data_IF_519685323640
#
_entry.id   IF_519685323640
#
_cell.length_a   1.000
_cell.length_b   1.000
_cell.length_c   1.000
_cell.angle_alpha   90.00
_cell.angle_beta   90.00
_cell.angle_gamma   90.00
#
_symmetry.space_group_name_H-M   'P 1'
#
loop_
_entity.id
_entity.type
_entity.pdbx_description
1 polymer ?
#
# COMPACT_ATOMS: atom_id res chain seq x y z
N UNK A 1 -87.40 -1.57 26.63
CA UNK A 1 -86.42 -0.80 26.09
C UNK A 1 -86.55 -0.02 25.40
N UNK A 2 -87.04 1.66 25.61
CA UNK A 2 -87.06 2.33 24.73
C UNK A 2 -86.48 3.29 23.01
N UNK A 3 -87.05 2.92 22.16
CA UNK A 3 -86.49 3.10 20.84
C UNK A 3 -85.37 4.15 20.45
N UNK A 4 -85.70 4.93 21.16
CA UNK A 4 -84.75 6.76 21.52
C UNK A 4 -83.76 6.07 22.04
N UNK A 5 -83.34 5.18 22.76
CA UNK A 5 -82.27 4.64 23.65
C UNK A 5 -81.30 3.71 22.50
N UNK A 6 -82.10 3.30 22.09
CA UNK A 6 -81.54 2.24 20.68
C UNK A 6 -80.81 3.66 19.70
N UNK A 7 -81.26 4.41 19.49
CA UNK A 7 -80.93 5.14 18.02
C UNK A 7 -79.62 5.54 18.76
N UNK A 8 -80.04 6.47 20.20
CA UNK A 8 -78.80 6.93 20.43
C UNK A 8 -77.35 6.01 20.74
N UNK A 9 -77.73 4.80 21.10
CA UNK A 9 -76.80 3.80 21.67
C UNK A 9 -75.87 3.52 19.95
N UNK A 10 -76.87 3.29 18.67
CA UNK A 10 -76.38 3.26 17.27
C UNK A 10 -75.70 4.49 17.12
N UNK A 11 -76.08 5.47 17.28
CA UNK A 11 -74.97 6.66 16.85
C UNK A 11 -73.90 7.16 17.28
N UNK A 12 -74.00 6.58 18.68
CA UNK A 12 -72.40 6.69 19.72
C UNK A 12 -71.78 5.79 19.28
N UNK A 13 -71.88 4.58 18.87
CA UNK A 13 -71.28 3.44 17.95
C UNK A 13 -70.84 3.58 16.70
N UNK A 14 -71.59 4.52 15.92
CA UNK A 14 -71.32 4.96 14.56
C UNK A 14 -70.29 6.03 14.69
N UNK A 15 -70.27 6.54 15.96
CA UNK A 15 -69.88 7.66 15.91
C UNK A 15 -68.00 7.62 16.21
N UNK A 16 -67.98 6.69 17.54
CA UNK A 16 -67.03 6.07 17.72
C UNK A 16 -65.85 5.27 16.43
N UNK A 17 -67.06 4.40 15.82
CA UNK A 17 -65.80 3.59 14.41
C UNK A 17 -65.33 4.86 13.83
N UNK A 18 -66.21 6.23 13.67
CA UNK A 18 -65.74 7.09 12.47
C UNK A 18 -64.38 7.90 13.20
N UNK A 19 -64.31 7.79 14.05
CA UNK A 19 -62.96 8.50 15.44
C UNK A 19 -62.00 7.70 15.32
N UNK A 20 -61.97 6.53 14.99
CA UNK A 20 -60.56 5.83 15.05
C UNK A 20 -59.68 6.11 13.73
N UNK A 21 -59.76 6.83 13.20
CA UNK A 21 -59.30 7.26 11.63
C UNK A 21 -58.68 8.25 12.10
N UNK A 22 -57.02 8.17 12.99
CA UNK A 22 -56.57 9.45 13.50
C UNK A 22 -55.02 8.93 13.85
N UNK A 23 -54.68 8.25 13.72
CA UNK A 23 -53.01 7.97 13.85
C UNK A 23 -52.02 7.18 12.87
N UNK A 24 -52.11 7.25 11.83
CA UNK A 24 -51.37 6.46 11.15
C UNK A 24 -49.84 6.72 11.03
N UNK A 25 -49.24 6.38 11.98
CA UNK A 25 -47.95 6.64 12.00
C UNK A 25 -47.07 5.98 10.62
N UNK A 26 -45.83 6.63 10.00
CA UNK A 26 -45.54 5.62 9.02
C UNK A 26 -44.97 4.36 9.11
N UNK A 27 -45.21 3.04 8.42
CA UNK A 27 -44.34 2.14 9.22
C UNK A 27 -43.34 1.91 8.72
N UNK A 28 -42.40 2.34 9.39
CA UNK A 28 -40.52 1.83 8.95
C UNK A 28 -40.71 0.24 8.50
N UNK A 29 -40.66 0.15 6.98
CA UNK A 29 -40.58 -1.53 6.55
C UNK A 29 -39.06 -2.16 6.43
N UNK A 30 -38.45 -1.54 6.95
CA UNK A 30 -36.96 -1.68 7.40
C UNK A 30 -35.82 -1.02 6.15
N UNK A 31 -34.60 -1.93 6.53
CA UNK A 31 -34.00 -1.55 5.32
C UNK A 31 -33.67 -2.64 4.57
N UNK A 32 -33.80 -2.02 3.16
CA UNK A 32 -34.18 -3.05 1.47
C UNK A 32 -32.89 -4.26 2.27
N UNK A 33 -33.22 -5.60 2.28
CA UNK A 33 -32.18 -6.75 2.42
C UNK A 33 -31.93 -7.63 1.06
N UNK A 34 -30.50 -7.47 0.45
CA UNK A 34 -29.96 -8.07 -0.14
C UNK A 34 -29.51 -9.60 -0.09
N UNK A 35 -30.05 -10.59 -0.98
CA UNK A 35 -29.42 -11.59 -0.72
C UNK A 35 -28.68 -12.23 -2.32
N UNK A 36 -27.46 -12.15 -1.98
CA UNK A 36 -26.74 -12.58 -3.32
C UNK A 36 -27.78 -13.73 -4.39
N UNK A 37 -27.89 -13.84 -5.47
CA UNK A 37 -28.77 -14.76 -6.27
C UNK A 37 -27.26 -16.00 -6.76
N UNK A 38 -26.26 -15.82 -6.64
CA UNK A 38 -24.94 -16.16 -6.66
C UNK A 38 -24.55 -17.19 -5.64
N UNK A 39 -24.53 -18.43 -5.54
CA UNK A 39 -23.67 -19.28 -4.25
C UNK A 39 -22.32 -18.79 -4.14
N UNK A 40 -21.27 -18.44 -3.29
CA UNK A 40 -19.96 -18.35 -2.81
C UNK A 40 -19.06 -19.60 -3.58
N UNK A 41 -19.41 -20.73 -4.07
CA UNK A 41 -18.84 -21.77 -4.82
C UNK A 41 -18.55 -21.14 -6.32
N UNK A 42 -20.26 -20.82 -7.27
CA UNK A 42 -19.97 -20.57 -7.97
C UNK A 42 -19.40 -19.11 -8.43
N UNK A 43 -18.89 -17.99 -7.36
CA UNK A 43 -18.73 -16.74 -7.62
C UNK A 43 -16.81 -17.32 -7.28
N UNK A 44 -16.27 -18.51 -6.88
CA UNK A 44 -15.09 -18.53 -6.61
C UNK A 44 -14.57 -19.69 -7.85
N UNK A 45 -15.05 -20.30 -8.57
CA UNK A 45 -15.31 -21.32 -9.70
C UNK A 45 -15.20 -19.92 -10.92
N UNK A 46 -15.90 -18.48 -11.13
CA UNK A 46 -15.77 -17.78 -11.71
C UNK A 46 -14.68 -16.95 -11.39
N UNK A 47 -14.25 -17.10 -10.61
CA UNK A 47 -13.01 -15.73 -9.90
C UNK A 47 -11.78 -16.78 -10.39
N UNK A 48 -11.68 -18.08 -10.05
CA UNK A 48 -10.41 -18.97 -10.81
C UNK A 48 -10.19 -19.08 -12.30
N UNK A 49 -11.48 -19.02 -13.17
CA UNK A 49 -11.68 -19.00 -13.75
C UNK A 49 -10.73 -17.55 -14.62
N UNK A 50 -11.59 -15.97 -14.27
CA UNK A 50 -11.34 -15.34 -14.54
C UNK A 50 -10.01 -14.62 -14.19
N UNK A 51 -9.17 -15.37 -13.02
CA UNK A 51 -7.53 -15.00 -12.73
C UNK A 51 -6.62 -15.82 -14.19
N UNK A 52 -7.39 -16.53 -14.55
CA UNK A 52 -6.37 -17.45 -15.51
C UNK A 52 -6.73 -17.11 -17.02
N UNK A 53 -7.28 -16.00 -17.41
CA UNK A 53 -7.82 -15.88 -18.54
C UNK A 53 -6.23 -14.94 -18.89
N UNK A 54 -6.71 -14.53 -20.30
CA UNK A 54 -5.71 -13.59 -20.93
C UNK A 54 -6.35 -12.03 -20.34
N UNK A 55 -4.90 -11.49 -20.01
CA UNK A 55 -4.67 -10.16 -19.89
C UNK A 55 -5.35 -8.86 -20.76
N UNK A 56 -6.27 -8.27 -21.14
CA UNK A 56 -6.74 -7.72 -22.12
C UNK A 56 -5.97 -6.85 -21.93
N UNK A 57 -4.85 -6.17 -20.99
CA UNK A 57 -4.45 -5.01 -21.02
C UNK A 57 -3.29 -5.48 -21.19
N UNK A 58 -2.45 -6.65 -21.46
CA UNK A 58 -1.34 -6.94 -21.31
C UNK A 58 0.11 -6.35 -22.58
N UNK A 59 -0.78 -5.93 -23.20
CA UNK A 59 -0.16 -4.74 -24.56
C UNK A 59 0.64 -3.86 -24.05
N UNK A 60 -0.64 -3.04 -23.30
CA UNK A 60 -0.28 -2.15 -22.15
C UNK A 60 0.01 -2.13 -21.14
N UNK A 61 0.55 -2.87 -20.62
CA UNK A 61 1.65 -3.34 -19.24
C UNK A 61 2.66 -2.75 -19.61
N UNK A 62 2.99 -3.58 -20.66
CA UNK A 62 4.42 -3.33 -21.57
C UNK A 62 4.96 -1.57 -22.17
N UNK A 63 3.68 -0.98 -22.42
CA UNK A 63 3.87 -0.05 -23.43
C UNK A 63 4.30 1.66 -22.49
N UNK A 64 4.76 0.84 -21.17
CA UNK A 64 5.55 2.00 -20.51
C UNK A 64 7.04 1.33 -19.49
N UNK A 65 7.41 0.30 -19.95
CA UNK A 65 8.58 -0.54 -19.23
C UNK A 65 9.73 -0.21 -20.40
N UNK A 66 10.34 1.15 -19.71
CA UNK A 66 11.72 0.95 -21.10
C UNK A 66 12.49 -0.39 -20.91
N UNK A 67 12.60 -1.00 -22.17
CA UNK A 67 13.44 -2.14 -22.53
C UNK A 67 14.44 -1.71 -21.23
N UNK A 68 15.39 -2.69 -20.87
CA UNK A 68 16.31 -2.97 -19.99
C UNK A 68 17.50 -2.06 -21.24
N UNK A 69 17.86 -1.09 -20.89
CA UNK A 69 19.34 -0.78 -21.70
C UNK A 69 20.36 -1.43 -21.11
N UNK A 70 20.55 -2.48 -22.35
CA UNK A 70 21.83 -3.55 -21.75
C UNK A 70 23.08 -2.76 -22.31
N UNK A 71 23.63 -2.96 -21.09
CA UNK A 71 25.28 -2.18 -20.89
C UNK A 71 25.81 -2.18 -21.94
N UNK A 72 26.85 -1.53 -22.36
CA UNK A 72 27.73 -1.71 -23.75
C UNK A 72 28.37 -3.24 -23.30
N UNK A 73 29.16 -3.60 -21.90
CA UNK A 73 30.26 -4.12 -21.62
C UNK A 73 29.72 -4.94 -20.67
N UNK A 74 30.30 -6.84 -20.01
CA UNK A 74 29.54 -7.32 -19.28
C UNK A 74 29.80 -7.13 -17.86
N UNK A 75 29.24 -6.91 -16.90
CA UNK A 75 29.84 -6.53 -15.45
C UNK A 75 30.97 -7.19 -14.46
N UNK A 76 31.86 -8.24 -15.53
CA UNK A 76 32.36 -9.33 -14.79
C UNK A 76 33.70 -7.80 -15.38
N UNK A 77 33.72 -7.55 -16.95
CA UNK A 77 34.91 -6.42 -17.48
C UNK A 77 34.70 -5.38 -16.87
N UNK A 78 33.66 -4.53 -16.44
CA UNK A 78 33.52 -3.53 -15.48
C UNK A 78 34.29 -3.66 -14.24
N UNK A 79 34.04 -4.43 -13.65
CA UNK A 79 34.88 -4.92 -12.51
C UNK A 79 36.35 -5.46 -12.63
N UNK A 80 36.76 -5.78 -13.53
CA UNK A 80 37.56 -6.06 -13.68
C UNK A 80 38.45 -4.64 -13.98
N UNK A 81 38.25 -4.24 -14.84
CA UNK A 81 38.67 -2.26 -15.22
C UNK A 81 38.75 -1.77 -14.01
N UNK A 82 38.00 -1.61 -13.16
CA UNK A 82 37.95 -1.05 -12.23
C UNK A 82 38.53 -0.99 -10.88
N UNK A 83 38.97 -2.33 -10.99
CA UNK A 83 40.46 -2.99 -10.00
C UNK A 83 41.59 -2.46 -10.70
N UNK A 84 42.23 -2.69 -11.94
CA UNK A 84 42.86 -2.23 -12.45
C UNK A 84 43.08 -0.31 -12.34
N UNK A 85 42.25 0.08 -12.63
CA UNK A 85 42.30 1.62 -12.62
C UNK A 85 42.55 1.98 -10.81
N UNK A 86 41.91 1.36 -9.81
CA UNK A 86 42.21 1.29 -8.49
C UNK A 86 43.61 1.02 -8.36
N UNK A 87 44.48 0.01 -8.79
CA UNK A 87 45.94 -0.64 -8.73
C UNK A 87 46.72 0.16 -9.43
N UNK A 88 46.24 0.87 -10.54
CA UNK A 88 46.88 2.31 -11.18
C UNK A 88 48.10 3.27 -10.59
N UNK A 89 47.38 3.53 -9.42
CA UNK A 89 47.86 4.20 -8.48
C UNK A 89 47.35 5.82 -8.42
N UNK A 90 47.99 7.19 -7.73
CA UNK A 90 47.36 8.14 -8.37
C UNK A 90 48.61 8.75 -9.76
N UNK A 91 47.30 9.02 -10.11
CA UNK A 91 48.19 9.45 -11.51
C UNK A 91 48.82 10.79 -11.35
N UNK A 92 48.76 11.69 -10.13
CA UNK A 92 49.32 12.48 -9.79
C UNK A 92 50.21 12.60 -8.37
N UNK A 93 50.57 10.98 -8.24
CA UNK A 93 51.20 10.65 -7.26
C UNK A 93 52.62 10.68 -6.62
N UNK A 94 53.18 11.37 -8.09
CA UNK A 94 54.91 11.48 -8.06
C UNK A 94 55.31 12.21 -7.09
N UNK A 95 54.41 13.47 -7.09
CA UNK A 95 54.71 14.74 -6.08
C UNK A 95 53.93 14.38 -4.66
N UNK A 96 53.12 13.60 -4.14
CA UNK A 96 52.61 13.92 -3.46
C UNK A 96 53.57 13.45 -2.05
N UNK A 97 54.44 12.96 -1.96
CA UNK A 97 55.76 12.26 -1.15
C UNK A 97 56.82 13.12 -1.07
N UNK A 98 56.84 14.35 -1.88
CA UNK A 98 58.10 14.93 -2.12
C UNK A 98 58.59 16.16 -0.80
N UNK A 99 57.70 15.85 0.30
CA UNK A 99 57.92 16.57 1.49
C UNK A 99 57.42 15.79 2.69
N UNK A 100 56.87 14.77 2.94
CA UNK A 100 57.30 13.89 4.14
C UNK A 100 58.26 12.80 4.42
N UNK A 101 58.84 12.90 5.30
CA UNK A 101 59.86 11.77 5.74
C UNK A 101 58.90 10.46 5.89
N UNK A 102 59.20 9.36 5.22
CA UNK A 102 58.90 8.05 5.66
C UNK A 102 59.30 7.66 6.51
N UNK A 103 58.36 7.01 7.96
CA UNK A 103 58.84 7.08 8.97
C UNK A 103 58.59 5.47 8.86
N UNK A 104 60.20 5.49 8.22
CA UNK A 104 60.71 3.83 8.80
C UNK A 104 61.20 3.57 10.06
N UNK A 105 60.85 2.41 10.30
CA UNK A 105 60.55 2.19 11.99
C UNK A 105 61.89 2.22 12.61
N UNK A 106 61.86 1.84 13.75
CA UNK A 106 63.10 1.47 14.61
C UNK A 106 63.54 2.53 15.67
N UNK A 107 63.55 2.36 17.29
CA UNK A 107 64.03 3.31 18.06
C UNK A 107 62.94 4.04 18.88
N UNK A 108 62.39 3.73 19.81
CA UNK A 108 61.76 5.25 20.30
C UNK A 108 63.09 5.00 21.90
N UNK A 109 63.75 5.72 21.78
CA UNK A 109 64.73 6.47 22.87
C UNK A 109 63.88 7.39 23.46
N UNK A 110 63.72 6.77 24.72
CA UNK A 110 63.03 7.65 26.11
C UNK A 110 63.90 7.75 26.72
N UNK A 111 64.29 9.23 26.41
CA UNK A 111 65.24 10.57 26.99
C UNK A 111 64.39 11.30 27.64
N UNK A 112 63.72 11.08 29.02
CA UNK A 112 63.62 12.08 29.97
C UNK A 112 63.70 13.21 30.04
N UNK A 113 62.44 14.22 30.51
CA UNK A 113 62.16 14.91 30.89
C UNK A 113 62.83 15.59 32.05
N UNK A 114 63.54 16.82 32.01
CA UNK A 114 64.49 16.46 33.39
C UNK A 114 63.81 18.30 33.74
N UNK A 115 63.19 18.66 34.11
CA UNK A 115 62.90 20.10 35.07
C UNK A 115 63.95 20.69 35.73
N UNK A 116 63.64 22.24 35.55
CA UNK A 116 64.31 22.97 35.92
C UNK A 116 65.24 24.38 35.42
N UNK A 117 65.61 25.70 35.37
CA UNK A 117 64.90 26.28 36.66
C UNK A 117 64.34 27.63 36.35
#
# INVERSE_FOLDING_TARGET
MNTRKLLTAIAAMSLASLLSAGASAEEYQGVLQFSSTASRADVRAQAAVAARSADPYAEGASAGVPVAVAGLADRASIRAEAVAAAHAGNPYGDGASVGTPSRSGTGFARITVRSGA
#
